data_IF_076779554038
#
_entry.id   IF_076779554038
#
_cell.length_a   1.000
_cell.length_b   1.000
_cell.length_c   1.000
_cell.angle_alpha   90.00
_cell.angle_beta   90.00
_cell.angle_gamma   90.00
#
_symmetry.space_group_name_H-M   'P 1'
#
loop_
_entity.id
_entity.type
_entity.pdbx_description
1 polymer ?
#
# COMPACT_ATOMS: atom_id res chain seq x y z
N UNK A 1 -50.08 -51.16 16.45
CA UNK A 1 -49.66 -51.06 14.95
C UNK A 1 -49.02 -50.19 15.03
N UNK A 2 -48.03 -49.85 13.97
CA UNK A 2 -47.17 -48.88 13.73
C UNK A 2 -47.69 -48.04 12.62
N UNK A 3 -47.29 -46.79 12.74
CA UNK A 3 -47.21 -45.52 11.70
C UNK A 3 -45.75 -45.31 11.27
N UNK A 4 -44.67 -45.58 10.72
CA UNK A 4 -43.58 -44.51 10.46
C UNK A 4 -43.94 -43.50 9.53
N UNK A 5 -43.01 -42.53 9.92
CA UNK A 5 -42.64 -41.63 8.71
C UNK A 5 -40.97 -40.93 8.47
N UNK A 6 -40.81 -41.17 7.55
CA UNK A 6 -38.73 -41.04 7.62
C UNK A 6 -38.31 -39.43 7.29
N UNK A 7 -37.17 -39.53 8.34
CA UNK A 7 -35.97 -38.29 8.27
C UNK A 7 -36.04 -37.56 6.10
N UNK A 8 -36.31 -36.57 6.20
CA UNK A 8 -35.42 -35.60 5.34
C UNK A 8 -34.15 -34.58 5.70
N UNK A 9 -33.40 -35.93 5.96
CA UNK A 9 -32.00 -35.60 6.27
C UNK A 9 -31.59 -35.02 5.05
N UNK A 10 -31.88 -33.79 4.58
CA UNK A 10 -31.09 -33.22 3.09
C UNK A 10 -29.45 -32.89 3.46
N UNK A 11 -29.09 -34.02 3.61
CA UNK A 11 -27.51 -34.03 2.91
C UNK A 11 -26.90 -33.49 2.20
N UNK A 12 -26.22 -32.19 2.38
CA UNK A 12 -25.67 -30.99 1.10
C UNK A 12 -24.34 -31.92 1.40
N UNK A 13 -24.39 -32.97 -0.12
CA UNK A 13 -22.76 -33.08 -0.28
C UNK A 13 -21.82 -32.10 0.11
N UNK A 14 -21.27 -32.02 0.55
CA UNK A 14 -19.97 -31.56 0.56
C UNK A 14 -19.18 -32.13 -0.39
N UNK A 15 -18.25 -31.15 -1.35
CA UNK A 15 -17.66 -31.29 -2.50
C UNK A 15 -16.42 -32.22 -1.78
N UNK A 16 -16.29 -33.11 -2.06
CA UNK A 16 -14.77 -34.11 -1.57
C UNK A 16 -13.84 -32.96 -1.91
N UNK A 17 -12.80 -33.10 -0.87
CA UNK A 17 -11.23 -32.40 -1.16
C UNK A 17 -10.77 -32.62 -2.47
N UNK A 18 -9.94 -31.86 -2.88
CA UNK A 18 -8.99 -32.08 -4.08
C UNK A 18 -7.97 -32.86 -4.06
N UNK A 19 -8.13 -33.92 -4.42
CA UNK A 19 -6.52 -35.05 -4.51
C UNK A 19 -5.19 -33.86 -4.48
N UNK A 20 -4.64 -33.69 -3.48
CA UNK A 20 -3.12 -33.29 -2.70
C UNK A 20 -2.29 -33.47 -4.27
N UNK A 21 -2.34 -34.97 -4.78
CA UNK A 21 -1.23 -35.24 -5.44
C UNK A 21 -2.19 -34.43 -7.10
N UNK A 22 -3.19 -34.41 -7.41
CA UNK A 22 -3.39 -33.56 -8.56
C UNK A 22 -2.92 -32.40 -8.10
N UNK A 23 -3.24 -31.52 -7.19
CA UNK A 23 -3.07 -30.35 -7.11
C UNK A 23 -1.60 -29.80 -6.89
N UNK A 24 -0.84 -30.71 -6.59
CA UNK A 24 0.77 -30.28 -6.71
C UNK A 24 1.02 -30.62 -8.32
N UNK A 25 0.38 -31.57 -9.02
CA UNK A 25 0.78 -31.69 -10.36
C UNK A 25 0.79 -30.08 -11.14
N UNK A 26 -0.68 -29.57 -10.74
CA UNK A 26 -1.58 -28.86 -11.50
C UNK A 26 -0.18 -27.45 -11.15
N UNK A 27 0.40 -27.58 -9.83
CA UNK A 27 1.25 -26.32 -9.51
C UNK A 27 2.11 -26.62 -10.43
N UNK A 28 3.30 -27.76 -10.23
CA UNK A 28 4.15 -27.31 -10.86
C UNK A 28 4.06 -27.34 -12.18
N UNK A 29 2.96 -27.98 -12.82
CA UNK A 29 3.07 -27.20 -14.72
C UNK A 29 2.77 -25.70 -14.93
N UNK A 30 1.81 -25.32 -13.47
CA UNK A 30 1.62 -23.98 -13.91
C UNK A 30 3.26 -23.07 -13.55
N UNK A 31 3.95 -23.84 -12.63
CA UNK A 31 5.19 -22.83 -12.42
C UNK A 31 6.05 -23.66 -13.89
N UNK A 32 6.78 -24.21 -14.39
CA UNK A 32 6.85 -24.63 -15.72
C UNK A 32 6.90 -23.70 -16.54
N UNK A 33 5.02 -23.51 -16.69
CA UNK A 33 4.76 -22.79 -17.86
C UNK A 33 5.56 -21.27 -17.80
N UNK A 34 5.37 -20.80 -16.53
CA UNK A 34 5.70 -19.54 -16.17
C UNK A 34 7.66 -19.55 -16.87
N UNK A 35 8.03 -20.42 -16.05
CA UNK A 35 9.66 -20.62 -16.03
C UNK A 35 9.91 -20.36 -18.41
N UNK A 36 8.68 -21.31 -18.67
CA UNK A 36 9.33 -21.48 -20.21
C UNK A 36 8.34 -20.40 -21.13
N UNK A 37 7.75 -19.48 -20.68
CA UNK A 37 7.28 -18.51 -21.37
C UNK A 37 8.64 -17.04 -21.67
N UNK A 38 8.86 -17.11 -22.99
CA UNK A 38 9.42 -16.19 -23.42
C UNK A 38 9.38 -14.55 -22.25
N UNK A 39 9.93 -13.97 -21.70
CA UNK A 39 9.58 -12.48 -21.80
C UNK A 39 8.59 -11.59 -22.66
N UNK A 40 7.66 -11.04 -22.91
CA UNK A 40 7.37 -9.92 -23.55
C UNK A 40 8.50 -9.29 -24.14
N UNK A 41 8.78 -9.62 -25.29
CA UNK A 41 9.74 -9.18 -27.03
C UNK A 41 9.29 -7.78 -26.42
N UNK A 42 9.47 -6.73 -25.85
CA UNK A 42 9.39 -5.11 -26.30
C UNK A 42 9.60 -5.24 -27.81
N UNK A 43 8.48 -4.86 -28.95
CA UNK A 43 8.57 -4.79 -30.36
C UNK A 43 9.26 -3.49 -30.41
N UNK A 44 10.47 -3.03 -31.21
CA UNK A 44 11.18 -1.96 -30.83
C UNK A 44 9.82 -0.76 -31.80
N UNK A 45 9.40 0.01 -31.27
CA UNK A 45 8.47 0.96 -32.12
C UNK A 45 9.17 1.99 -33.05
N UNK A 46 8.84 1.71 -34.26
CA UNK A 46 9.27 2.34 -35.73
C UNK A 46 9.25 4.16 -35.45
N UNK A 47 9.39 4.02 -34.33
CA UNK A 47 9.44 5.73 -34.10
C UNK A 47 10.47 6.93 -33.88
N UNK A 48 11.76 6.18 -33.96
CA UNK A 48 12.51 6.85 -33.08
C UNK A 48 13.75 8.13 -34.41
N UNK A 49 12.70 9.02 -34.97
CA UNK A 49 13.16 10.16 -36.05
C UNK A 49 12.47 11.12 -35.02
N UNK A 50 12.78 11.67 -34.02
CA UNK A 50 13.14 13.20 -34.08
C UNK A 50 12.25 14.03 -33.01
N UNK A 51 11.58 13.23 -31.85
CA UNK A 51 10.92 13.34 -30.21
C UNK A 51 12.16 14.43 -29.13
N UNK A 52 12.14 15.69 -29.68
CA UNK A 52 13.36 15.97 -28.69
C UNK A 52 12.22 16.59 -27.25
N UNK A 53 11.36 15.89 -26.93
CA UNK A 53 10.84 15.08 -25.65
C UNK A 53 11.51 14.83 -24.70
N UNK A 54 11.42 15.00 -23.53
CA UNK A 54 12.48 14.62 -22.19
C UNK A 54 11.98 12.95 -22.23
N UNK A 55 12.22 11.81 -22.63
CA UNK A 55 12.10 10.73 -22.39
C UNK A 55 11.48 10.32 -21.20
N UNK A 56 10.39 10.03 -20.56
CA UNK A 56 9.85 9.91 -19.40
C UNK A 56 10.46 8.46 -18.72
N UNK A 57 11.44 9.04 -17.88
CA UNK A 57 12.31 8.10 -16.76
C UNK A 57 11.21 7.20 -16.42
N UNK A 58 10.82 5.86 -16.69
CA UNK A 58 10.28 4.75 -15.37
C UNK A 58 11.16 4.26 -14.62
N UNK A 59 11.26 4.66 -13.20
CA UNK A 59 12.01 3.73 -12.18
C UNK A 59 11.37 2.81 -11.65
N UNK A 60 12.17 1.54 -11.63
CA UNK A 60 11.69 0.42 -10.95
C UNK A 60 12.47 0.29 -9.17
N UNK A 61 11.64 0.17 -7.81
CA UNK A 61 12.11 0.22 -7.06
C UNK A 61 11.72 -1.29 -6.54
N UNK A 62 12.55 -1.97 -5.58
CA UNK A 62 12.03 -3.44 -4.86
C UNK A 62 11.51 -2.92 -3.64
N UNK A 63 11.08 -3.44 -2.51
CA UNK A 63 10.76 -3.47 -1.77
C UNK A 63 10.59 -4.16 -0.61
N UNK A 64 11.34 -4.20 1.00
CA UNK A 64 11.37 -5.50 1.54
C UNK A 64 10.06 -5.65 1.89
N UNK A 65 9.68 -7.40 2.30
CA UNK A 65 8.53 -7.60 2.41
C UNK A 65 8.37 -6.99 3.92
N UNK A 66 9.18 -6.54 4.80
CA UNK A 66 9.20 -5.49 6.06
C UNK A 66 8.45 -4.18 5.91
N UNK A 67 9.06 -4.06 5.08
CA UNK A 67 8.52 -2.66 4.56
C UNK A 67 6.96 -2.60 3.77
N UNK A 68 6.84 -3.43 3.07
CA UNK A 68 5.48 -3.44 2.54
C UNK A 68 4.34 -3.94 3.84
N UNK A 69 4.49 -4.72 4.90
CA UNK A 69 3.91 -4.43 6.36
C UNK A 69 4.09 -4.02 6.78
N UNK A 70 4.95 -2.95 6.91
CA UNK A 70 4.80 -1.59 7.81
C UNK A 70 3.93 -0.52 7.49
N UNK A 71 4.07 -0.36 6.10
CA UNK A 71 3.15 0.42 5.30
C UNK A 71 1.87 -0.04 5.49
N UNK A 72 1.21 -1.77 5.46
CA UNK A 72 0.00 -1.69 5.70
C UNK A 72 -0.37 -1.49 7.11
N UNK A 73 0.18 -1.99 7.80
CA UNK A 73 0.08 -1.11 9.73
C UNK A 73 -0.24 -0.22 9.72
N UNK A 74 1.01 0.87 8.93
CA UNK A 74 0.60 2.24 9.18
C UNK A 74 -0.27 2.70 8.56
N UNK A 75 -1.06 2.23 7.46
CA UNK A 75 -2.33 2.80 6.81
C UNK A 75 -3.54 2.08 7.64
N UNK A 76 -3.16 1.14 8.19
CA UNK A 76 -4.68 1.11 9.10
C UNK A 76 -4.67 1.63 10.26
N UNK A 77 -3.40 2.50 10.72
CA UNK A 77 -3.58 2.53 12.07
C UNK A 77 -3.85 4.19 11.83
N UNK A 78 -3.57 5.00 10.81
CA UNK A 78 -4.14 6.10 10.50
C UNK A 78 -5.45 6.27 9.61
N UNK A 79 -5.96 4.94 9.17
CA UNK A 79 -7.18 4.56 8.60
C UNK A 79 -7.10 5.47 7.27
N UNK A 80 -6.12 5.35 6.61
CA UNK A 80 -6.23 5.47 4.79
C UNK A 80 -5.71 4.71 4.44
N UNK A 81 -5.96 5.08 2.89
CA UNK A 81 -6.73 4.39 1.75
C UNK A 81 -5.28 4.17 1.18
N UNK A 82 -4.34 5.20 1.60
CA UNK A 82 -2.64 4.84 0.51
C UNK A 82 -1.59 6.29 0.91
N UNK A 83 -1.01 5.42 0.73
CA UNK A 83 0.25 6.71 1.16
C UNK A 83 0.41 8.04 0.72
N UNK A 84 -0.27 8.49 -0.27
CA UNK A 84 -0.53 9.70 -0.82
C UNK A 84 -1.54 10.03 -0.16
N UNK A 85 -2.35 9.80 0.87
CA UNK A 85 -3.11 10.20 1.95
C UNK A 85 -2.77 10.50 2.84
N UNK A 86 -1.91 9.76 3.51
CA UNK A 86 -1.37 9.89 4.50
C UNK A 86 -0.18 11.21 4.39
N UNK A 87 0.81 11.50 3.20
CA UNK A 87 1.19 12.80 2.99
C UNK A 87 0.09 13.65 2.45
N UNK A 88 -0.55 13.51 2.26
CA UNK A 88 -1.62 14.76 1.96
C UNK A 88 -2.20 15.63 3.14
N UNK A 89 -2.38 14.33 4.42
CA UNK A 89 -3.17 14.42 5.76
C UNK A 89 -1.89 15.60 6.31
N UNK A 90 -0.60 14.61 6.63
CA UNK A 90 0.21 15.94 7.18
C UNK A 90 0.80 17.09 6.60
N UNK A 91 0.76 17.07 5.19
CA UNK A 91 0.66 18.34 4.36
C UNK A 91 -0.23 19.39 4.76
N UNK A 92 -1.03 18.84 3.87
CA UNK A 92 -2.38 19.81 5.32
C UNK A 92 -2.88 20.36 6.48
N UNK A 93 -1.98 19.34 7.16
CA UNK A 93 -1.72 19.93 9.32
C UNK A 93 -0.70 20.97 8.96
N UNK A 94 0.28 20.56 8.12
CA UNK A 94 1.61 21.56 8.56
C UNK A 94 0.65 23.05 8.30
N UNK A 95 0.57 23.09 6.54
CA UNK A 95 -0.18 24.15 5.68
C UNK A 95 -1.01 24.92 6.29
N UNK A 96 -2.20 24.04 7.06
CA UNK A 96 -2.97 24.96 8.55
C UNK A 96 -2.41 25.81 9.34
N UNK A 97 -1.25 24.77 10.10
CA UNK A 97 -0.60 24.93 11.08
C UNK A 97 0.13 26.95 10.51
N UNK A 98 0.86 26.33 9.40
CA UNK A 98 1.46 27.93 9.07
C UNK A 98 0.88 28.85 8.81
N UNK A 99 -0.18 28.73 8.37
CA UNK A 99 -1.43 29.42 7.63
C UNK A 99 -1.74 30.13 9.07
N UNK A 100 -2.00 29.17 10.48
CA UNK A 100 -2.74 29.91 11.75
C UNK A 100 -1.96 31.14 12.37
N UNK A 101 -0.69 30.84 12.13
CA UNK A 101 0.63 30.76 12.83
C UNK A 101 0.72 32.43 11.95
N UNK A 102 0.68 32.18 10.41
CA UNK A 102 0.54 33.88 9.53
C UNK A 102 -0.35 34.69 10.05
N UNK A 103 -1.13 34.31 10.18
CA UNK A 103 -2.58 34.89 10.52
C UNK A 103 -2.67 36.00 12.34
N UNK A 104 -1.86 35.28 13.08
CA UNK A 104 -1.55 36.21 14.09
C UNK A 104 -0.72 37.62 14.18
N UNK A 105 -1.20 38.24 14.82
CA UNK A 105 -0.74 39.49 15.26
C UNK A 105 0.76 39.20 15.44
N UNK A 106 2.15 39.73 15.45
CA UNK A 106 3.40 39.44 15.69
C UNK A 106 3.67 39.64 17.32
N UNK A 107 2.54 40.49 17.56
CA UNK A 107 2.98 41.32 19.15
C UNK A 107 1.80 40.30 20.06
N UNK A 108 0.96 39.43 19.13
CA UNK A 108 -0.09 38.71 19.75
C UNK A 108 0.75 38.02 21.31
N UNK A 109 -0.02 38.00 22.19
CA UNK A 109 -0.31 37.54 23.10
C UNK A 109 -0.68 35.64 22.83
N UNK A 110 0.00 34.81 22.77
CA UNK A 110 -0.76 33.25 22.81
C UNK A 110 -0.53 33.01 24.03
N UNK A 111 -2.00 32.03 24.76
CA UNK A 111 -2.32 31.06 25.53
C UNK A 111 -1.61 30.31 25.70
N UNK A 112 -0.27 29.66 26.65
CA UNK A 112 0.82 28.50 26.94
C UNK A 112 0.03 27.32 26.34
N UNK A 113 -1.88 27.22 26.56
CA UNK A 113 -2.41 25.86 26.41
C UNK A 113 -2.55 25.81 25.08
N UNK A 114 -2.81 26.45 24.38
CA UNK A 114 -2.65 26.66 22.68
C UNK A 114 -1.17 26.68 22.59
N UNK A 115 -0.39 26.86 22.86
CA UNK A 115 1.11 26.67 22.30
C UNK A 115 1.26 25.18 22.97
N UNK A 116 0.98 24.76 23.80
CA UNK A 116 0.65 22.73 23.89
C UNK A 116 0.28 22.21 23.32
N UNK A 117 -1.38 22.72 22.49
CA UNK A 117 -1.63 21.72 21.73
C UNK A 117 -1.12 22.05 20.42
N UNK A 118 -0.80 23.30 20.28
CA UNK A 118 0.42 23.63 18.72
C UNK A 118 1.50 22.59 18.74
N UNK A 119 1.85 22.60 20.30
CA UNK A 119 3.30 21.20 19.77
C UNK A 119 2.65 20.24 19.30
N UNK A 120 1.65 19.50 20.44
CA UNK A 120 1.43 18.46 20.40
C UNK A 120 1.11 17.91 18.74
N UNK A 121 -0.06 18.52 18.39
CA UNK A 121 -0.19 18.57 16.81
C UNK A 121 0.96 17.92 15.90
N UNK A 122 2.03 18.96 16.38
CA UNK A 122 3.39 18.81 15.54
C UNK A 122 4.01 17.83 15.66
N UNK A 123 4.23 17.85 16.72
CA UNK A 123 4.57 15.96 16.91
C UNK A 123 4.32 15.40 16.51
N UNK A 124 3.11 15.07 16.56
CA UNK A 124 1.91 14.07 15.87
C UNK A 124 2.68 14.12 13.95
N UNK A 125 2.28 15.10 13.74
CA UNK A 125 2.58 14.99 12.21
C UNK A 125 4.42 14.50 12.29
N UNK A 126 4.88 15.42 12.87
CA UNK A 126 6.48 14.44 12.83
C UNK A 126 6.49 13.04 12.87
N UNK A 127 5.88 12.51 14.06
CA UNK A 127 5.76 11.35 14.34
C UNK A 127 5.18 10.28 12.95
N UNK A 128 4.55 10.92 12.22
CA UNK A 128 3.81 10.41 11.03
C UNK A 128 5.05 9.84 9.99
N UNK A 129 5.81 11.57 10.28
CA UNK A 129 6.62 11.10 8.84
C UNK A 129 7.42 10.26 9.10
N UNK A 130 8.36 10.79 10.20
CA UNK A 130 9.01 9.20 10.57
C UNK A 130 8.68 7.62 10.25
N UNK A 131 7.38 7.92 10.99
CA UNK A 131 7.05 6.23 10.41
C UNK A 131 6.89 6.25 8.91
N UNK A 132 6.37 6.91 8.24
CA UNK A 132 6.31 6.98 6.81
C UNK A 132 7.93 6.39 5.99
N UNK A 133 9.07 7.83 6.90
CA UNK A 133 10.22 7.50 5.69
C UNK A 133 11.19 6.29 6.29
N UNK A 134 10.62 5.59 7.73
CA UNK A 134 11.43 4.14 8.25
C UNK A 134 10.34 3.03 7.35
N UNK A 135 9.35 3.41 7.04
CA UNK A 135 8.78 1.87 5.98
C UNK A 135 9.60 2.49 4.84
N UNK A 136 9.53 3.17 4.52
CA UNK A 136 10.52 3.04 3.21
C UNK A 136 11.97 3.50 2.70
N UNK A 137 12.67 3.50 4.34
CA UNK A 137 14.44 3.39 4.20
C UNK A 137 14.87 2.18 3.87
N UNK A 138 14.08 1.31 3.43
CA UNK A 138 14.83 -0.20 2.65
C UNK A 138 14.07 -0.16 1.13
N UNK A 139 14.13 0.89 0.46
CA UNK A 139 13.75 0.90 -1.02
C UNK A 139 14.56 0.76 -1.25
N UNK A 140 14.50 -0.01 -2.36
CA UNK A 140 15.89 -0.24 -3.53
C UNK A 140 15.46 -0.13 -5.06
N UNK A 141 16.77 0.47 -5.33
CA UNK A 141 16.71 1.01 -6.93
C UNK A 141 16.52 -0.47 -7.81
N UNK A 142 15.90 -1.15 -8.77
CA UNK A 142 16.28 -1.80 -9.58
C UNK A 142 17.04 -1.52 -10.78
N UNK A 143 18.01 -1.78 -10.97
CA UNK A 143 18.71 -1.65 -12.22
C UNK A 143 18.19 -2.15 -13.22
N UNK A 144 17.72 -1.25 -14.45
CA UNK A 144 17.00 -2.61 -15.55
C UNK A 144 17.84 -2.47 -16.65
#
# INVERSE_FOLDING_TARGET
MPSSSPSHQRSQAQPAPPDPIALAAMLQNAAQALLSSPAPRESPSPDDEGDDRPREEIRSYRFSPLALRGEKELLEEQNAEGLRELVSMASSSVMAFASLLELMDEAAKVDGFVIHILARELQRIGDLFFKIQDVYSTVELVET
#
